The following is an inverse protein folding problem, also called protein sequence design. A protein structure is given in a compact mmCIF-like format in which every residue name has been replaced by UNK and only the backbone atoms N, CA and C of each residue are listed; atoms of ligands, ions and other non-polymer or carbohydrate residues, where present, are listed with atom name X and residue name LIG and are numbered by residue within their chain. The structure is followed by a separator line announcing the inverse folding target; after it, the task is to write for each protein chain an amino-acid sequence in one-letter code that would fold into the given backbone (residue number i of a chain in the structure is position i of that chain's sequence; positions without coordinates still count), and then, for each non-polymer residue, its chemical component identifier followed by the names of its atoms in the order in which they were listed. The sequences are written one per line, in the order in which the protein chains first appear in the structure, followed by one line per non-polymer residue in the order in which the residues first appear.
data_IF_390183081950
#
_entry.id   IF_390183081950
#
_cell.length_a   1.000
_cell.length_b   1.000
_cell.length_c   1.000
_cell.angle_alpha   90.00
_cell.angle_beta   90.00
_cell.angle_gamma   90.00
#
_symmetry.space_group_name_H-M   'P 1'
#
loop_
_entity.id
_entity.type
_entity.pdbx_description
1 polymer ?
#
# COMPACT_ATOMS: atom_id res chain seq x y z
N UNK A 1 -15.05 -12.25 14.30
CA UNK A 1 -13.71 -11.34 14.76
C UNK A 1 -12.70 -11.01 13.40
N UNK A 2 -12.41 -10.46 13.17
CA UNK A 2 -11.40 -10.32 12.31
C UNK A 2 -9.93 -10.11 12.43
N UNK A 3 -9.03 -11.01 12.38
CA UNK A 3 -7.70 -11.14 12.85
C UNK A 3 -6.51 -11.03 11.55
N UNK A 4 -5.48 -10.21 12.16
CA UNK A 4 -4.64 -9.49 10.89
C UNK A 4 -3.26 -10.52 11.17
N UNK A 5 -3.61 -11.60 9.82
CA UNK A 5 -2.24 -12.15 10.02
C UNK A 5 -1.12 -12.04 9.63
N UNK A 6 -1.24 -11.08 8.36
CA UNK A 6 0.16 -10.76 7.01
C UNK A 6 -0.17 -9.89 6.66
N UNK A 7 0.82 -8.69 6.79
CA UNK A 7 1.11 -7.66 5.95
C UNK A 7 2.14 -7.35 5.13
N UNK A 8 2.14 -7.55 3.93
CA UNK A 8 2.94 -7.36 2.46
C UNK A 8 2.87 -5.94 2.61
N UNK A 9 4.57 -4.96 2.52
CA UNK A 9 4.64 -3.95 1.76
C UNK A 9 5.46 -3.69 -0.03
N UNK A 10 5.35 -3.29 -0.67
CA UNK A 10 6.93 -3.36 -2.00
C UNK A 10 6.79 -2.08 -2.23
N UNK A 11 8.24 -1.62 -2.41
CA UNK A 11 8.74 -0.16 -2.49
C UNK A 11 7.62 1.30 -2.61
N UNK A 12 6.99 0.93 -1.11
CA UNK A 12 6.19 2.19 -0.57
C UNK A 12 7.20 2.91 0.79
N UNK A 13 7.02 4.13 0.11
CA UNK A 13 7.49 5.30 1.35
C UNK A 13 9.27 4.43 1.92
N UNK A 14 9.37 4.51 3.13
CA UNK A 14 10.56 3.80 3.30
C UNK A 14 10.97 2.64 2.98
N UNK A 15 10.29 1.97 2.86
CA UNK A 15 10.43 0.62 2.36
C UNK A 15 10.73 -0.11 0.73
N UNK A 16 11.88 -0.19 0.76
CA UNK A 16 12.51 -0.63 -0.94
C UNK A 16 12.56 -2.32 -0.47
N UNK A 17 12.14 -2.75 -2.09
CA UNK A 17 11.81 -4.29 -2.06
C UNK A 17 10.51 -4.58 -1.12
N UNK A 18 10.36 -5.79 -1.10
CA UNK A 18 9.19 -6.59 -0.19
C UNK A 18 9.34 -6.75 0.84
N UNK A 19 8.88 -6.01 2.06
CA UNK A 19 8.50 -6.49 3.34
C UNK A 19 7.54 -7.07 3.82
N UNK A 20 7.77 -7.85 4.88
CA UNK A 20 6.43 -8.85 5.36
C UNK A 20 6.74 -8.62 6.68
N UNK A 21 5.59 -8.53 6.83
CA UNK A 21 5.29 -8.07 8.75
C UNK A 21 3.70 -9.92 9.04
N UNK A 22 4.24 -10.57 9.72
CA UNK A 22 3.57 -11.56 9.97
C UNK A 22 3.15 -11.61 11.48
N UNK A 23 1.79 -12.18 11.71
CA UNK A 23 1.47 -12.10 13.53
C UNK A 23 0.56 -13.63 13.59
N UNK A 24 1.13 -13.88 14.69
CA UNK A 24 0.49 -15.67 15.16
C UNK A 24 -0.56 -15.32 16.29
N UNK A 25 -1.92 -15.96 15.82
CA UNK A 25 -2.45 -16.10 16.50
C UNK A 25 -2.63 -16.54 18.02
N UNK A 26 -2.67 -16.63 19.15
CA UNK A 26 -2.16 -16.81 20.57
C UNK A 26 -3.52 -16.62 21.38
N UNK A 27 -4.03 -17.76 21.92
CA UNK A 27 -4.38 -17.40 23.00
C UNK A 27 -4.70 -16.26 24.21
N UNK A 28 -5.13 -15.39 24.92
CA UNK A 28 -5.32 -14.60 25.53
C UNK A 28 -3.82 -13.17 25.05
N UNK A 29 -3.78 -13.52 23.99
CA UNK A 29 -2.65 -12.25 23.30
C UNK A 29 -3.67 -11.63 22.16
N UNK A 30 -4.04 -9.91 22.83
CA UNK A 30 -4.74 -9.55 21.96
C UNK A 30 -3.78 -7.92 21.75
N UNK A 31 -2.50 -8.23 22.10
CA UNK A 31 -1.51 -6.50 21.86
C UNK A 31 -0.82 -7.37 20.87
N UNK A 32 0.12 -6.13 20.02
CA UNK A 32 1.22 -6.70 19.32
C UNK A 32 1.97 -5.17 19.23
N UNK A 33 3.07 -5.33 19.51
CA UNK A 33 4.18 -4.02 19.68
C UNK A 33 5.09 -4.16 18.53
N UNK A 34 4.77 -2.98 17.76
CA UNK A 34 5.91 -2.61 16.45
C UNK A 34 6.54 -1.40 16.84
N UNK A 35 7.83 -1.75 17.28
CA UNK A 35 8.51 -0.65 17.88
C UNK A 35 9.69 -0.13 16.91
N UNK A 36 11.04 1.20 17.19
CA UNK A 36 11.90 0.60 16.54
C UNK A 36 12.43 2.57 16.70
N UNK A 37 13.62 2.45 16.09
CA UNK A 37 14.02 3.99 16.15
C UNK A 37 13.12 5.00 15.57
N UNK A 38 13.28 6.49 15.54
CA UNK A 38 13.02 7.58 14.59
C UNK A 38 13.64 6.86 13.30
N UNK A 39 12.97 6.95 12.40
CA UNK A 39 13.78 6.82 10.60
C UNK A 39 13.17 5.45 10.13
N UNK A 40 12.95 4.78 11.35
CA UNK A 40 13.28 3.27 10.50
C UNK A 40 11.32 2.71 9.80
N UNK A 41 11.00 3.51 10.07
CA UNK A 41 9.86 3.50 9.40
C UNK A 41 8.42 3.13 9.67
N UNK A 42 8.45 3.49 10.88
CA UNK A 42 6.78 2.78 11.99
C UNK A 42 6.01 4.02 11.18
N UNK A 43 6.03 5.04 10.64
CA UNK A 43 4.71 6.19 10.23
C UNK A 43 4.96 5.69 8.85
N UNK A 44 5.81 4.96 8.21
CA UNK A 44 5.53 4.25 6.58
C UNK A 44 4.68 3.16 6.40
N UNK A 45 4.85 2.64 7.54
CA UNK A 45 3.90 1.31 7.78
C UNK A 45 2.67 1.62 7.83
N UNK A 46 2.12 2.50 9.37
CA UNK A 46 0.75 3.20 9.37
C UNK A 46 0.41 3.63 7.79
N UNK A 47 1.13 4.27 7.19
CA UNK A 47 0.60 5.33 5.87
C UNK A 47 0.58 4.29 4.62
N UNK A 48 1.57 3.02 4.77
CA UNK A 48 1.48 1.84 4.09
C UNK A 48 -0.44 1.76 4.20
N UNK A 49 -0.95 1.03 5.40
CA UNK A 49 -2.29 0.63 5.98
C UNK A 49 -3.16 1.50 5.60
N UNK A 50 -2.91 2.89 5.97
CA UNK A 50 -3.75 4.13 5.00
C UNK A 50 -4.17 3.84 3.90
N UNK A 51 -3.24 3.61 3.65
CA UNK A 51 -3.34 3.58 1.88
C UNK A 51 -4.38 2.42 1.36
N UNK A 52 -3.85 1.15 1.95
CA UNK A 52 -4.53 0.01 1.67
C UNK A 52 -6.02 0.06 1.99
N UNK A 53 -6.74 0.89 2.60
CA UNK A 53 -8.20 0.88 2.90
C UNK A 53 -8.87 1.79 2.20
N UNK A 54 -7.89 2.95 2.69
CA UNK A 54 -8.59 4.62 1.95
C UNK A 54 -7.96 4.84 0.14
N UNK A 55 -7.07 4.44 -0.21
CA UNK A 55 -6.47 4.33 -1.10
C UNK A 55 -5.73 6.05 -1.41
N UNK A 56 -5.35 6.28 -2.75
CA UNK A 56 -5.25 7.49 -3.48
C UNK A 56 -6.03 8.23 -3.76
N UNK A 57 -7.20 8.01 -4.26
CA UNK A 57 -8.36 8.80 -5.09
C UNK A 57 -8.17 8.44 -6.52
N UNK A 58 -7.28 8.15 -6.70
CA UNK A 58 -7.42 7.74 -8.51
C UNK A 58 -8.21 6.45 -8.59
N UNK A 59 -8.23 4.93 -8.10
CA UNK A 59 -9.62 4.50 -8.22
C UNK A 59 -10.21 4.79 -8.65
N UNK A 60 -11.06 6.14 -7.69
CA UNK A 60 -12.41 6.98 -7.74
C UNK A 60 -12.64 7.72 -8.69
N UNK A 61 -11.27 8.75 -9.10
CA UNK A 61 -11.49 9.66 -9.62
C UNK A 61 -11.87 10.69 -9.15
N UNK A 62 -11.38 10.87 -7.57
CA UNK A 62 -11.82 11.87 -6.51
C UNK A 62 -10.31 12.63 -6.01
N UNK A 63 -10.99 12.87 -5.26
CA UNK A 63 -9.54 13.67 -4.87
C UNK A 63 -9.05 12.85 -3.35
N UNK A 64 -8.20 13.08 -3.04
CA UNK A 64 -7.11 12.22 -2.06
C UNK A 64 -8.12 12.20 -1.05
N UNK A 65 -7.86 10.62 -0.61
CA UNK A 65 -8.94 10.47 0.99
C UNK A 65 -8.71 11.36 2.02
N UNK A 66 -9.74 12.09 2.87
CA UNK A 66 -8.52 12.54 4.18
C UNK A 66 -8.17 12.06 4.95
N UNK A 67 -8.29 10.53 5.19
CA UNK A 67 -7.18 9.62 6.34
C UNK A 67 -6.14 9.69 5.59
N UNK A 68 -5.84 9.93 3.68
CA UNK A 68 -4.51 9.51 3.30
C UNK A 68 -3.79 10.94 2.88
N UNK A 69 -4.30 11.97 3.11
CA UNK A 69 -3.72 13.30 3.01
C UNK A 69 -2.39 13.34 4.07
N UNK A 70 -1.40 12.37 3.38
CA UNK A 70 -0.11 12.37 4.74
C UNK A 70 0.62 13.93 4.19
N UNK A 71 0.18 14.62 3.43
CA UNK A 71 0.59 15.77 2.66
C UNK A 71 -0.41 16.42 2.47
N UNK A 72 0.39 17.99 2.13
CA UNK A 72 -1.13 19.07 1.69
C UNK A 72 -0.81 18.93 0.18
N UNK A 73 -1.59 17.96 -0.42
CA UNK A 73 -2.22 17.44 -1.76
C UNK A 73 -3.72 16.64 -1.59
N UNK A 74 -4.53 17.80 -2.57
CA UNK A 74 -5.62 17.08 -2.40
C UNK A 74 -5.74 16.38 -4.31
N UNK A 75 -4.68 16.47 -4.99
CA UNK A 75 -4.31 15.65 -6.57
C UNK A 75 -3.84 14.20 -6.21
N UNK A 76 -4.36 13.24 -6.33
CA UNK A 76 -4.29 11.98 -6.17
C UNK A 76 -2.73 11.51 -6.94
N UNK A 77 -2.10 12.07 -8.27
CA UNK A 77 -1.24 11.63 -8.87
C UNK A 77 0.11 12.17 -8.07
N UNK A 78 -0.43 13.66 -7.69
CA UNK A 78 0.73 14.01 -6.62
C UNK A 78 0.70 13.79 -5.36
N UNK A 79 0.05 12.95 -4.80
CA UNK A 79 0.08 11.39 -3.65
C UNK A 79 0.99 10.60 -4.41
N UNK A 80 0.81 9.97 -5.34
CA UNK A 80 1.45 9.39 -5.70
C UNK A 80 3.40 9.75 -6.25
N UNK A 81 3.16 10.34 -7.19
CA UNK A 81 4.31 10.58 -7.66
C UNK A 81 5.42 11.90 -6.87
N UNK A 82 4.64 12.19 -6.14
CA UNK A 82 5.60 13.61 -5.58
C UNK A 82 4.94 14.97 -5.94
N UNK A 83 5.12 15.93 -5.41
CA UNK A 83 5.12 16.96 -5.93
C UNK A 83 6.48 18.46 -4.85
N UNK A 84 6.49 18.69 -5.38
CA UNK A 84 7.90 20.22 -5.39
C UNK A 84 8.74 19.24 -5.04
N UNK A 85 9.40 19.01 -3.44
CA UNK A 85 10.35 19.13 -2.66
C UNK A 85 10.21 17.13 -2.25
N UNK A 86 8.91 16.94 -2.03
CA UNK A 86 8.27 15.65 -1.83
C UNK A 86 8.10 14.84 -2.41
N UNK A 87 8.48 13.44 -2.41
CA UNK A 87 8.88 12.11 -3.19
C UNK A 87 7.45 11.24 -3.66
N UNK A 88 6.38 11.65 -2.65
CA UNK A 88 5.21 10.50 -3.20
C UNK A 88 5.38 9.68 -2.60
N UNK A 89 4.27 8.75 -2.39
CA UNK A 89 4.28 7.17 -1.84
C UNK A 89 5.67 6.28 -2.00
N UNK A 90 5.53 6.48 -3.49
CA UNK A 90 6.53 5.76 -4.10
C UNK A 90 8.17 5.43 -3.23
N UNK A 91 8.50 4.37 -2.91
CA UNK A 91 10.01 4.39 -2.38
C UNK A 91 11.00 5.02 -3.27
N UNK A 92 11.95 6.14 -3.00
CA UNK A 92 12.63 6.83 -4.31
C UNK A 92 13.69 5.89 -4.72
N UNK A 93 14.60 4.99 -4.33
CA UNK A 93 15.56 4.22 -4.99
C UNK A 93 14.21 3.46 -6.08
N UNK A 94 13.32 2.49 -5.39
CA UNK A 94 12.97 1.48 -6.36
C UNK A 94 12.14 2.48 -8.03
N UNK A 95 11.32 3.60 -7.32
CA UNK A 95 11.44 4.65 -8.36
C UNK A 95 12.52 5.14 -9.38
N UNK A 96 13.74 5.52 -8.81
CA UNK A 96 14.31 5.78 -9.90
C UNK A 96 15.13 4.77 -10.72
N UNK A 97 15.11 3.59 -10.32
CA UNK A 97 15.34 2.24 -10.50
C UNK A 97 14.46 1.99 -11.47
N UNK A 98 12.97 2.29 -11.66
CA UNK A 98 12.35 2.01 -12.54
C UNK A 98 12.11 2.93 -13.89
N UNK A 99 12.51 4.73 -13.39
CA UNK A 99 12.57 5.40 -14.37
C UNK A 99 13.85 5.18 -15.52
N UNK A 100 15.02 4.12 -14.88
CA UNK A 100 15.92 4.11 -15.87
C UNK A 100 15.85 2.66 -16.38
N UNK A 101 15.02 1.77 -16.07
CA UNK A 101 14.84 0.28 -16.20
C UNK A 101 13.06 0.51 -17.05
N UNK A 102 13.32 0.39 -18.15
CA UNK A 102 12.00 0.16 -19.20
C UNK A 102 12.06 -1.03 -19.20
N UNK A 103 12.52 -2.41 -18.47
CA UNK A 103 12.17 -3.74 -19.26
C UNK A 103 11.80 -4.41 -17.92
N UNK A 104 12.45 -4.68 -16.42
CA UNK A 104 12.02 -4.89 -15.23
C UNK A 104 11.59 -3.81 -14.75
N UNK A 105 10.44 -3.61 -14.18
CA UNK A 105 9.77 -2.62 -13.76
C UNK A 105 9.72 -2.97 -12.07
N UNK A 106 9.90 -2.42 -10.95
CA UNK A 106 9.33 -2.74 -9.68
C UNK A 106 8.05 -3.10 -9.68
N UNK A 107 7.23 -3.47 -9.01
CA UNK A 107 5.63 -3.57 -8.35
C UNK A 107 5.67 -2.55 -7.25
N UNK A 108 4.89 -2.20 -7.08
CA UNK A 108 3.96 -1.27 -5.84
C UNK A 108 2.87 -1.56 -5.15
N UNK A 109 3.08 -2.01 -3.96
CA UNK A 109 2.14 -2.57 -3.44
C UNK A 109 1.85 -2.51 -1.69
N UNK A 110 0.59 -2.55 -1.10
CA UNK A 110 0.23 -2.40 0.12
C UNK A 110 -0.25 -4.17 0.20
N UNK A 111 -0.27 -5.51 1.08
CA UNK A 111 -1.45 -6.72 0.99
C UNK A 111 -1.25 -6.90 2.66
N UNK A 112 -2.75 -7.29 2.94
CA UNK A 112 -3.18 -7.36 3.65
C UNK A 112 -3.90 -9.04 3.93
N UNK A 113 -3.11 -9.62 4.50
CA UNK A 113 -4.18 -11.01 4.86
C UNK A 113 -4.64 -11.02 6.30
N UNK A 114 -5.87 -11.44 6.62
CA UNK A 114 -6.76 -11.04 7.59
C UNK A 114 -7.76 -12.64 7.39
N UNK A 115 -8.09 -12.94 8.72
CA UNK A 115 -8.98 -14.00 8.60
C UNK A 115 -10.44 -13.32 9.37
N UNK A 116 -11.61 -13.79 8.78
CA UNK A 116 -13.01 -13.65 9.33
C UNK A 116 -13.82 -14.66 9.68
N UNK A 117 -13.70 -15.18 10.88
CA UNK A 117 -14.57 -15.73 10.99
C UNK A 117 -14.16 -17.23 10.60
N UNK A 118 -12.98 -17.54 10.76
CA UNK A 118 -12.04 -18.70 9.92
C UNK A 118 -12.15 -18.65 8.36
N UNK A 119 -12.81 -17.75 7.82
CA UNK A 119 -12.48 -17.26 6.02
C UNK A 119 -10.82 -16.69 6.42
N UNK A 120 -10.48 -17.11 4.86
CA UNK A 120 -9.28 -16.38 4.47
C UNK A 120 -9.34 -14.90 3.61
N UNK A 121 -9.17 -13.94 4.23
CA UNK A 121 -8.97 -12.63 3.10
C UNK A 121 -7.89 -12.47 2.49
N UNK A 122 -7.92 -11.58 1.61
CA UNK A 122 -6.58 -10.73 1.03
C UNK A 122 -6.96 -9.84 0.15
N UNK A 123 -6.46 -8.73 0.66
CA UNK A 123 -6.93 -7.20 0.20
C UNK A 123 -5.27 -6.94 0.22
N UNK A 124 -5.07 -6.66 -1.61
CA UNK A 124 -4.07 -6.27 -2.16
C UNK A 124 -4.36 -4.82 -3.19
N UNK A 125 -3.91 -3.91 -2.98
CA UNK A 125 -3.58 -2.49 -3.19
C UNK A 125 -2.41 -2.14 -3.87
N UNK A 126 -2.51 -1.65 -5.58
CA UNK A 126 -1.35 -2.10 -6.27
C UNK A 126 -1.08 -0.70 -7.16
N UNK A 127 0.04 0.12 -7.37
CA UNK A 127 -0.15 1.00 -8.49
C UNK A 127 1.28 0.71 -9.36
N UNK A 128 0.24 0.86 -10.36
CA UNK A 128 1.46 0.29 -11.77
C UNK A 128 1.79 1.55 -12.44
N UNK A 129 2.97 2.22 -12.27
CA UNK A 129 3.35 3.24 -12.76
C UNK A 129 4.38 3.38 -14.20
N UNK A 130 3.37 4.24 -15.42
CA UNK A 130 4.04 4.34 -16.11
C UNK A 130 4.35 5.66 -16.10
N UNK A 131 5.84 6.21 -16.24
CA UNK A 131 6.45 7.47 -16.07
C UNK A 131 5.97 8.07 -17.63
N UNK A 132 5.70 7.42 -18.47
CA UNK A 132 5.08 8.07 -19.68
C UNK A 132 3.73 8.54 -19.92
N UNK A 133 2.97 7.58 -19.10
CA UNK A 133 1.84 7.81 -19.15
C UNK A 133 0.51 7.74 -17.97
N UNK A 134 0.02 7.62 -17.67
CA UNK A 134 -0.99 7.93 -16.76
C UNK A 134 -0.57 6.63 -15.43
N UNK A 135 -1.18 6.71 -14.18
CA UNK A 135 -0.99 6.26 -12.97
C UNK A 135 -2.44 5.38 -13.19
N UNK A 136 -2.14 3.96 -12.83
CA UNK A 136 -3.03 3.17 -12.56
C UNK A 136 -3.06 2.40 -11.01
N UNK A 137 -4.51 2.62 -10.15
CA UNK A 137 -4.21 2.30 -8.92
C UNK A 137 -5.47 1.03 -8.95
N UNK A 138 -4.75 -0.33 -8.43
CA UNK A 138 -5.79 -1.31 -8.26
C UNK A 138 -6.15 -1.56 -7.02
N UNK A 139 -7.61 -2.38 -6.61
CA UNK A 139 -7.63 -2.99 -5.43
C UNK A 139 -8.19 -4.66 -5.73
N UNK A 140 -7.59 -5.01 -5.33
CA UNK A 140 -7.78 -6.93 -5.47
C UNK A 140 -8.53 -6.83 -3.75
N UNK A 141 -9.61 -7.81 -3.88
CA UNK A 141 -10.32 -8.84 -2.47
C UNK A 141 -10.00 -10.48 -2.91
N UNK A 142 -9.82 -11.04 -2.35
CA UNK A 142 -9.55 -12.59 -2.39
C UNK A 142 -10.43 -12.81 -1.15
N UNK A 143 -11.44 -13.80 -1.42
CA UNK A 143 -12.19 -14.67 -0.38
C UNK A 143 -11.53 -16.30 -0.73
N UNK A 144 -11.98 -17.22 0.20
CA UNK A 144 -12.09 -18.83 -0.07
C UNK A 144 -13.09 -18.95 -1.33
N UNK A 145 -14.16 -18.33 -1.62
CA UNK A 145 -15.25 -18.01 -2.55
C UNK A 145 -14.69 -17.46 -3.61
N UNK A 146 -14.50 -16.41 -4.02
CA UNK A 146 -14.47 -15.23 -4.78
C UNK A 146 -13.42 -14.63 -4.76
N UNK A 147 -12.75 -14.12 -6.21
CA UNK A 147 -11.79 -12.98 -6.16
C UNK A 147 -12.53 -11.79 -6.66
N UNK A 148 -12.45 -10.69 -6.74
CA UNK A 148 -12.84 -9.32 -7.25
C UNK A 148 -12.03 -8.46 -7.01
N UNK A 149 -11.84 -7.79 -8.57
CA UNK A 149 -10.80 -7.05 -8.54
C UNK A 149 -11.59 -5.84 -8.90
N UNK A 150 -11.31 -4.63 -8.43
CA UNK A 150 -12.02 -3.32 -8.90
C UNK A 150 -11.22 -2.58 -10.06
N UNK A 151 -11.88 -2.90 -10.97
CA UNK A 151 -11.46 -2.32 -12.69
C UNK A 151 -12.53 -1.24 -12.66
N UNK A 152 -12.68 -0.04 -12.43
CA UNK A 152 -12.98 1.01 -12.34
C UNK A 152 -13.43 0.95 -13.93
N UNK A 153 -14.42 0.83 -14.69
CA UNK A 153 -14.95 0.91 -16.00
C UNK A 153 -14.95 2.27 -16.93
#
# INVERSE_FOLDING_TARGET
MIFFKRIVICNLFAYYGRQELSFEKEINKNLYLIYGRNGFGKTSFLRSLKLLFLGSGLLSGHEVPEGSKFFNTSKPENLVRGYGDWSGILNIRARRENEQNLVNKHEFFVSLECEKDHQPITITRSWDIDFKKDIEEHLSYKTHYQAYENKIA
#
